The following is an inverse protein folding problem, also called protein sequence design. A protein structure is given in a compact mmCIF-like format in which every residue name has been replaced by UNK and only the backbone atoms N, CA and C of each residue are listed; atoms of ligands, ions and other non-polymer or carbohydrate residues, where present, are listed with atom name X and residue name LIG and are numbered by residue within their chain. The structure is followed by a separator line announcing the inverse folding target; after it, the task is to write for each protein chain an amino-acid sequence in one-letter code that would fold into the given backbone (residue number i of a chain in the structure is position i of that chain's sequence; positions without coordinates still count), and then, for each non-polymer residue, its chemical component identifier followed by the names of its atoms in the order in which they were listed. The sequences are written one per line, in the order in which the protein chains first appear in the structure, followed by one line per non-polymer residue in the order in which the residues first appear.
data_IF_441682819360
#
_entry.id   IF_441682819360
#
_cell.length_a   1.000
_cell.length_b   1.000
_cell.length_c   1.000
_cell.angle_alpha   90.00
_cell.angle_beta   90.00
_cell.angle_gamma   90.00
#
_symmetry.space_group_name_H-M   'P 1'
#
loop_
_entity.id
_entity.type
_entity.pdbx_description
1 polymer ?
#
# COMPACT_ATOMS: atom_id res chain seq x y z
N UNK A 1 9.14 27.02 -17.72
CA UNK A 1 8.74 25.81 -18.16
C UNK A 1 7.28 25.46 -17.53
N UNK A 2 6.69 25.13 -19.10
CA UNK A 2 5.38 24.62 -17.77
C UNK A 2 5.18 22.91 -17.63
N UNK A 3 5.28 22.56 -16.55
CA UNK A 3 5.61 20.76 -16.29
C UNK A 3 3.81 20.37 -16.13
N UNK A 4 4.12 19.45 -16.84
CA UNK A 4 2.34 18.60 -16.81
C UNK A 4 2.53 17.22 -15.97
N UNK A 5 2.08 16.98 -14.96
CA UNK A 5 1.81 15.78 -14.25
C UNK A 5 1.01 15.00 -14.58
N UNK A 6 0.71 13.64 -15.33
CA UNK A 6 -0.18 12.73 -15.50
C UNK A 6 0.00 11.02 -14.53
N UNK A 7 -1.07 11.37 -14.24
CA UNK A 7 -1.20 9.50 -13.77
C UNK A 7 -2.52 9.12 -12.59
N UNK A 8 -2.70 8.36 -12.30
CA UNK A 8 -4.12 7.58 -12.53
C UNK A 8 -4.60 8.67 -10.44
N UNK A 9 -4.00 8.51 -9.75
CA UNK A 9 -3.78 9.48 -8.53
C UNK A 9 -2.67 10.07 -8.41
N UNK A 10 -2.88 11.47 -7.67
CA UNK A 10 -1.62 12.08 -7.16
C UNK A 10 -0.83 11.84 -6.16
N UNK A 11 0.64 11.98 -6.14
CA UNK A 11 0.93 11.38 -5.01
C UNK A 11 0.69 12.08 -3.80
N UNK A 12 1.36 11.89 -2.45
CA UNK A 12 0.86 12.64 -1.16
C UNK A 12 1.28 13.97 -1.35
N UNK A 13 2.64 14.37 -1.66
CA UNK A 13 3.53 15.62 -2.45
C UNK A 13 3.25 16.17 -3.30
N UNK A 14 2.59 15.93 -4.33
CA UNK A 14 1.65 16.47 -5.61
C UNK A 14 0.35 17.28 -4.81
N UNK A 15 -0.35 16.38 -4.13
CA UNK A 15 -1.23 16.87 -3.09
C UNK A 15 -1.21 17.81 -2.74
N UNK A 16 -0.11 17.68 -1.25
CA UNK A 16 0.27 19.05 -1.10
C UNK A 16 0.44 20.45 -1.88
N UNK A 17 1.18 20.48 -2.94
CA UNK A 17 1.48 21.25 -3.91
C UNK A 17 0.36 21.50 -4.37
N UNK A 18 -1.01 20.87 -4.66
CA UNK A 18 -2.14 21.18 -4.90
C UNK A 18 -2.91 22.32 -4.05
N UNK A 19 -2.76 22.07 -2.76
CA UNK A 19 -3.07 22.59 -1.58
C UNK A 19 -2.62 24.11 -1.32
N UNK A 20 -1.87 23.91 -1.66
CA UNK A 20 -0.34 25.18 -1.55
C UNK A 20 -0.58 25.89 -2.65
N UNK A 21 -1.71 25.58 -3.66
CA UNK A 21 -1.79 26.24 -5.11
C UNK A 21 -0.68 26.76 -6.15
N UNK A 22 0.80 25.73 -6.08
CA UNK A 22 1.14 25.45 -6.53
C UNK A 22 1.12 24.80 -8.05
N UNK A 23 -0.02 24.03 -7.82
CA UNK A 23 -0.29 22.96 -9.14
C UNK A 23 -1.56 23.09 -9.21
N UNK A 24 -2.07 23.17 -10.73
CA UNK A 24 -3.96 23.33 -10.67
C UNK A 24 -3.86 21.72 -11.30
N UNK A 25 -4.84 21.20 -10.19
CA UNK A 25 -5.34 19.58 -10.76
C UNK A 25 -6.77 20.14 -11.76
N UNK A 26 -6.61 18.65 -12.48
CA UNK A 26 -7.47 18.94 -13.49
C UNK A 26 -7.94 17.26 -13.09
N UNK A 27 -9.22 16.87 -12.97
CA UNK A 27 -9.43 15.67 -12.76
C UNK A 27 -10.61 15.41 -14.69
N UNK A 28 -10.71 13.62 -14.67
CA UNK A 28 -11.12 13.38 -15.79
C UNK A 28 -12.72 13.05 -15.02
N UNK A 29 -13.64 13.65 -15.89
CA UNK A 29 -15.42 13.54 -15.52
C UNK A 29 -15.73 12.33 -15.77
N UNK A 30 -15.02 11.36 -15.97
CA UNK A 30 -15.72 9.91 -16.19
C UNK A 30 -16.21 9.28 -14.85
N UNK A 31 -17.78 8.40 -15.48
CA UNK A 31 -18.37 7.64 -14.22
C UNK A 31 -18.25 6.69 -15.10
N UNK A 32 -17.89 5.82 -13.45
CA UNK A 32 -17.35 4.53 -13.81
C UNK A 32 -18.82 3.89 -13.07
N UNK A 33 -19.11 2.75 -13.60
CA UNK A 33 -20.01 1.82 -13.40
C UNK A 33 -19.29 0.47 -11.95
N UNK A 34 -19.70 1.25 -10.80
CA UNK A 34 -18.91 0.17 -9.67
C UNK A 34 -19.70 -0.67 -8.46
N UNK A 35 -19.49 -1.61 -8.52
CA UNK A 35 -20.05 -2.67 -7.24
C UNK A 35 -19.25 -3.21 -6.50
N UNK A 36 -19.30 -2.69 -5.15
CA UNK A 36 -18.66 -3.16 -4.09
C UNK A 36 -19.88 -4.51 -3.31
N UNK A 37 -18.75 -5.40 -3.07
CA UNK A 37 -19.20 -6.88 -2.83
C UNK A 37 -18.65 -7.01 -1.20
N UNK A 38 -18.91 -6.85 0.09
CA UNK A 38 -18.15 -6.89 1.06
C UNK A 38 -17.83 -8.72 1.23
N UNK A 39 -16.35 -8.85 1.70
CA UNK A 39 -15.97 -9.89 1.84
C UNK A 39 -17.32 -11.23 2.50
N UNK A 40 -17.51 -12.30 1.81
CA UNK A 40 -18.17 -13.74 2.91
C UNK A 40 -16.94 -14.81 3.33
N UNK A 41 -17.15 -14.75 4.66
CA UNK A 41 -16.63 -15.75 5.20
C UNK A 41 -16.13 -17.14 4.60
N UNK A 42 -14.61 -17.63 4.35
CA UNK A 42 -13.99 -18.10 3.83
C UNK A 42 -13.86 -18.00 2.40
N UNK A 43 -14.81 -17.64 1.94
CA UNK A 43 -15.19 -17.58 -0.26
C UNK A 43 -13.96 -16.45 -0.18
N UNK A 44 -13.26 -16.79 -1.80
CA UNK A 44 -12.83 -15.57 -2.22
C UNK A 44 -13.80 -14.42 -3.38
N UNK A 45 -14.96 -15.22 -3.23
CA UNK A 45 -15.80 -14.34 -4.19
C UNK A 45 -17.16 -14.61 -3.53
N UNK A 46 -17.46 -13.22 -2.90
CA UNK A 46 -18.68 -13.55 -2.43
C UNK A 46 -19.88 -13.80 -2.98
N UNK A 47 -21.54 -14.47 -3.02
CA UNK A 47 -22.25 -15.21 -3.59
C UNK A 47 -22.57 -14.23 -4.68
N UNK A 48 -22.71 -12.93 -4.27
CA UNK A 48 -23.67 -12.07 -5.10
C UNK A 48 -22.86 -11.62 -6.40
N UNK A 49 -21.57 -12.07 -6.45
CA UNK A 49 -20.77 -11.22 -7.40
C UNK A 49 -20.69 -11.89 -8.69
N UNK A 50 -20.71 -13.86 -8.18
CA UNK A 50 -21.04 -14.54 -9.43
C UNK A 50 -22.09 -14.32 -10.74
N UNK A 51 -23.48 -13.39 -10.52
CA UNK A 51 -24.44 -12.82 -11.68
C UNK A 51 -23.58 -12.22 -12.31
N UNK A 52 -22.83 -11.16 -12.00
CA UNK A 52 -22.12 -10.03 -12.41
C UNK A 52 -21.04 -10.33 -13.60
N UNK A 53 -20.47 -11.06 -12.53
CA UNK A 53 -19.05 -11.71 -13.35
C UNK A 53 -19.54 -13.00 -14.72
N UNK A 54 -20.88 -13.38 -14.51
CA UNK A 54 -21.37 -14.21 -15.69
C UNK A 54 -21.78 -13.33 -17.11
N UNK A 55 -22.36 -12.22 -16.01
CA UNK A 55 -23.32 -11.10 -17.28
C UNK A 55 -21.77 -10.74 -17.75
N UNK A 56 -20.81 -10.26 -17.24
CA UNK A 56 -19.75 -10.09 -18.23
C UNK A 56 -18.63 -10.54 -18.95
N UNK A 57 -18.79 -11.97 -18.66
CA UNK A 57 -18.07 -13.07 -19.44
C UNK A 57 -18.99 -13.56 -20.91
N UNK A 58 -20.40 -13.08 -21.00
CA UNK A 58 -20.96 -12.92 -21.92
C UNK A 58 -20.58 -11.97 -23.31
N UNK A 59 -20.12 -11.02 -23.02
CA UNK A 59 -19.45 -10.04 -23.79
C UNK A 59 -18.06 -9.74 -24.28
N UNK A 60 -17.59 -9.98 -22.86
CA UNK A 60 -16.00 -10.35 -23.18
C UNK A 60 -14.76 -10.85 -22.00
N UNK A 61 -13.76 -10.29 -21.88
CA UNK A 61 -12.46 -11.19 -21.37
C UNK A 61 -12.86 -9.85 -19.52
N UNK A 62 -12.62 -10.96 -18.15
CA UNK A 62 -12.75 -10.66 -17.14
C UNK A 62 -11.75 -10.45 -16.47
N UNK A 63 -11.15 -9.43 -16.31
CA UNK A 63 -9.51 -9.04 -15.16
C UNK A 63 -10.05 -9.16 -13.63
N UNK A 64 -9.12 -10.31 -12.88
CA UNK A 64 -9.13 -10.09 -11.54
C UNK A 64 -7.67 -9.71 -10.91
N UNK A 65 -7.39 -9.05 -10.26
CA UNK A 65 -6.71 -8.26 -9.92
C UNK A 65 -6.39 -8.89 -7.94
N UNK A 66 -5.31 -9.84 -8.26
CA UNK A 66 -5.11 -10.66 -7.05
C UNK A 66 -3.72 -9.92 -6.05
N UNK A 67 -3.95 -9.40 -4.96
CA UNK A 67 -2.41 -9.44 -4.37
C UNK A 67 -1.59 -10.12 -4.30
N UNK A 68 -0.19 -9.14 -4.90
CA UNK A 68 1.32 -10.34 -4.87
C UNK A 68 1.24 -10.99 -3.44
N UNK A 69 2.12 -12.33 -3.76
CA UNK A 69 2.40 -13.45 -2.36
C UNK A 69 3.15 -12.09 -1.78
N UNK A 70 4.25 -11.65 -1.79
CA UNK A 70 4.50 -10.22 -0.51
C UNK A 70 3.34 -9.59 0.41
N UNK A 71 2.11 -9.83 0.51
CA UNK A 71 1.12 -9.30 1.00
C UNK A 71 0.45 -10.45 1.85
N UNK A 72 0.90 -11.38 1.48
CA UNK A 72 0.87 -12.86 1.95
C UNK A 72 0.93 -13.25 3.59
N UNK A 73 1.73 -12.82 4.22
CA UNK A 73 2.04 -13.33 5.98
C UNK A 73 1.08 -12.15 6.74
N UNK A 74 0.15 -11.69 6.00
CA UNK A 74 -0.73 -10.97 7.16
C UNK A 74 -1.80 -11.52 7.57
N UNK A 75 -2.21 -11.92 8.84
CA UNK A 75 -3.63 -12.36 9.56
C UNK A 75 -4.67 -11.76 9.04
N UNK A 76 -5.51 -11.63 8.70
CA UNK A 76 -7.35 -10.95 8.47
C UNK A 76 -7.92 -12.28 9.50
N UNK A 77 -9.11 -11.51 9.71
CA UNK A 77 -10.16 -12.05 10.39
C UNK A 77 -10.99 -12.74 8.97
N UNK A 78 -11.38 -14.18 9.32
CA UNK A 78 -11.39 -15.06 8.21
C UNK A 78 -13.46 -14.57 7.98
N UNK A 79 -13.82 -13.73 8.88
CA UNK A 79 -15.22 -13.33 8.86
C UNK A 79 -15.24 -12.30 8.06
N UNK A 80 -14.91 -10.68 8.74
CA UNK A 80 -15.10 -9.63 7.73
C UNK A 80 -13.04 -9.07 7.36
N UNK A 81 -12.75 -9.86 6.99
CA UNK A 81 -11.55 -9.65 5.98
C UNK A 81 -10.60 -8.68 6.46
N UNK A 82 -10.91 -7.78 7.94
CA UNK A 82 -10.12 -6.97 8.23
C UNK A 82 -8.70 -7.74 8.69
N UNK A 83 -7.75 -6.86 8.55
CA UNK A 83 -6.34 -7.39 8.94
C UNK A 83 -6.12 -6.98 10.49
N UNK A 84 -5.88 -7.93 10.88
CA UNK A 84 -5.51 -8.01 12.14
C UNK A 84 -4.12 -7.32 12.52
N UNK A 85 -4.37 -6.08 13.32
CA UNK A 85 -3.34 -5.36 13.77
C UNK A 85 -3.00 -5.33 15.54
N UNK A 86 -2.21 -5.33 15.36
CA UNK A 86 -1.32 -4.85 16.96
C UNK A 86 -1.73 -3.56 17.44
N UNK A 87 -1.50 -2.91 19.01
CA UNK A 87 -1.89 -2.15 19.20
C UNK A 87 -0.37 -1.12 19.14
N UNK A 88 0.43 -1.53 18.98
CA UNK A 88 1.94 -0.88 18.15
C UNK A 88 1.07 -0.63 16.70
N UNK A 89 0.56 -1.01 16.11
CA UNK A 89 0.44 -0.32 15.05
C UNK A 89 0.83 -1.57 13.93
N UNK A 90 1.78 -2.38 14.35
CA UNK A 90 2.13 -3.48 13.48
C UNK A 90 1.23 -4.51 13.09
N UNK A 91 1.04 -5.29 11.94
CA UNK A 91 0.21 -6.45 11.34
C UNK A 91 0.55 -7.63 12.01
N UNK A 92 -0.66 -8.25 12.39
CA UNK A 92 -0.30 -9.86 12.79
C UNK A 92 0.02 -10.86 11.80
N UNK A 93 0.79 -12.03 11.88
CA UNK A 93 1.43 -12.86 10.94
C UNK A 93 1.20 -13.95 11.96
N UNK A 94 1.21 -15.33 10.74
CA UNK A 94 1.23 -16.54 11.24
C UNK A 94 2.67 -17.31 10.84
N UNK A 95 3.05 -17.65 11.16
CA UNK A 95 4.27 -18.17 11.05
C UNK A 95 4.27 -19.94 10.25
N UNK A 96 3.55 -20.60 10.84
CA UNK A 96 2.84 -21.69 10.58
C UNK A 96 1.20 -22.32 11.21
N UNK A 97 0.58 -23.02 10.84
CA UNK A 97 -0.64 -23.24 11.52
C UNK A 97 -0.96 -23.55 12.70
N UNK A 98 -0.28 -23.65 13.28
CA UNK A 98 -0.12 -24.49 14.78
C UNK A 98 0.49 -23.73 15.85
N UNK A 99 0.46 -22.06 15.12
CA UNK A 99 1.39 -21.17 16.09
C UNK A 99 0.53 -20.34 16.01
N UNK A 100 0.81 -19.46 17.34
CA UNK A 100 -0.19 -18.40 17.63
C UNK A 100 -0.10 -17.19 16.67
N UNK A 101 -0.49 -16.13 16.40
CA UNK A 101 -0.40 -15.09 15.28
C UNK A 101 1.05 -14.23 16.66
N UNK A 102 1.63 -13.24 15.89
CA UNK A 102 2.51 -12.61 16.39
C UNK A 102 2.83 -11.38 15.49
N UNK A 103 3.36 -10.30 16.44
CA UNK A 103 3.27 -8.77 15.52
C UNK A 103 4.40 -9.18 15.18
N UNK A 104 4.14 -8.57 13.40
CA UNK A 104 5.92 -8.72 12.62
C UNK A 104 6.31 -7.16 13.09
N UNK A 105 5.86 -6.34 14.00
CA UNK A 105 7.35 -5.22 14.48
C UNK A 105 7.25 -5.37 15.83
N UNK A 106 6.25 -5.39 16.50
CA UNK A 106 6.55 -5.36 17.98
C UNK A 106 7.11 -7.21 18.94
N UNK A 107 7.06 -8.02 18.15
CA UNK A 107 7.47 -9.64 18.29
C UNK A 107 5.74 -10.30 19.42
N UNK A 108 4.90 -9.25 19.96
CA UNK A 108 3.92 -9.85 20.76
C UNK A 108 3.14 -11.08 19.76
N UNK A 109 3.03 -11.63 20.63
CA UNK A 109 2.39 -13.11 20.29
C UNK A 109 0.22 -12.84 20.94
N UNK A 110 -0.42 -13.73 20.53
CA UNK A 110 -1.63 -13.38 20.54
C UNK A 110 -2.28 -14.88 20.89
N UNK A 111 -2.25 -15.16 21.81
CA UNK A 111 -3.14 -16.32 22.67
C UNK A 111 -4.27 -16.04 22.70
N UNK A 112 -5.52 -16.95 21.59
CA UNK A 112 -6.70 -16.43 21.65
C UNK A 112 -7.29 -15.38 21.02
N UNK A 113 -6.41 -15.44 19.90
CA UNK A 113 -7.10 -13.76 19.00
C UNK A 113 -8.52 -13.66 19.03
N UNK A 114 -8.43 -12.35 18.99
CA UNK A 114 -10.12 -12.05 18.28
C UNK A 114 -9.79 -10.65 17.36
N UNK A 115 -10.69 -10.58 16.58
CA UNK A 115 -10.98 -9.35 15.31
C UNK A 115 -11.03 -8.06 16.51
N UNK A 116 -10.14 -7.56 16.06
CA UNK A 116 -10.87 -5.58 16.93
C UNK A 116 -11.87 -5.37 16.08
N UNK A 117 -12.64 -5.66 14.78
CA UNK A 117 -13.67 -5.28 14.29
C UNK A 117 -14.94 -5.92 14.85
N UNK A 118 -15.15 -7.12 14.36
CA UNK A 118 -16.30 -7.60 14.42
C UNK A 118 -15.98 -8.78 15.61
N UNK A 119 -15.17 -8.88 16.53
CA UNK A 119 -14.73 -9.41 17.72
C UNK A 119 -14.87 -11.63 17.45
N UNK A 120 -14.60 -11.72 16.26
CA UNK A 120 -14.92 -12.97 15.81
C UNK A 120 -13.26 -13.57 15.90
N UNK A 121 -13.19 -14.73 16.10
CA UNK A 121 -11.62 -15.56 16.19
C UNK A 121 -10.85 -16.51 15.27
N UNK A 122 -12.12 -16.63 14.67
CA UNK A 122 -11.40 -17.34 12.80
C UNK A 122 -10.17 -16.39 12.10
N UNK A 123 -9.14 -16.98 11.87
CA UNK A 123 -7.95 -16.89 11.44
C UNK A 123 -8.40 -17.13 9.72
N UNK A 124 -7.82 -16.51 8.77
CA UNK A 124 -7.44 -16.04 7.63
C UNK A 124 -6.11 -15.91 7.19
N UNK A 125 -5.74 -16.52 6.92
CA UNK A 125 -3.90 -16.81 6.44
C UNK A 125 -3.99 -16.61 4.90
N UNK A 126 -3.72 -14.78 4.81
CA UNK A 126 -3.88 -14.29 3.39
C UNK A 126 -2.67 -14.52 2.73
N UNK A 127 -2.20 -16.01 2.54
CA UNK A 127 -1.34 -16.18 1.44
C UNK A 127 -1.05 -16.97 0.68
N UNK A 128 -2.25 -17.09 -0.15
CA UNK A 128 -2.30 -17.95 -0.82
C UNK A 128 -2.59 -16.86 -2.15
N UNK A 129 -1.22 -17.29 -3.17
CA UNK A 129 -0.84 -16.50 -4.17
C UNK A 129 -1.87 -16.80 -5.37
N UNK A 130 -1.70 -16.28 -6.48
CA UNK A 130 -2.52 -15.92 -7.59
C UNK A 130 -2.94 -17.54 -8.33
N UNK A 131 -2.25 -18.37 -8.16
CA UNK A 131 -2.28 -19.67 -8.45
C UNK A 131 -3.55 -20.08 -7.75
N UNK A 132 -3.72 -20.28 -6.57
CA UNK A 132 -5.18 -20.35 -6.18
C UNK A 132 -6.27 -19.80 -6.30
N UNK A 133 -6.19 -18.39 -6.31
CA UNK A 133 -7.30 -17.90 -6.91
C UNK A 133 -7.34 -18.01 -8.42
N UNK A 134 -6.89 -18.64 -9.20
CA UNK A 134 -6.86 -19.13 -10.58
C UNK A 134 -7.55 -20.37 -10.60
N UNK A 135 -7.32 -21.39 -9.47
CA UNK A 135 -7.70 -22.25 -9.23
C UNK A 135 -9.71 -22.28 -9.10
N UNK A 136 -9.94 -21.17 -8.07
CA UNK A 136 -10.78 -20.91 -7.34
C UNK A 136 -11.71 -20.83 -8.20
N UNK A 137 -11.12 -19.67 -8.97
CA UNK A 137 -12.20 -19.15 -10.10
C UNK A 137 -12.64 -19.90 -11.43
N UNK A 138 -11.29 -20.56 -11.61
CA UNK A 138 -11.54 -21.19 -12.82
C UNK A 138 -12.42 -22.48 -12.65
N UNK A 139 -12.68 -22.91 -11.20
CA UNK A 139 -13.41 -24.18 -10.81
C UNK A 139 -15.34 -23.31 -10.56
N UNK A 140 -15.29 -22.24 -10.70
CA UNK A 140 -16.34 -21.50 -10.75
C UNK A 140 -16.82 -21.10 -12.05
N UNK A 141 -16.16 -20.77 -12.63
CA UNK A 141 -16.48 -20.72 -14.21
C UNK A 141 -15.56 -21.33 -15.19
N UNK A 142 -15.90 -22.98 -15.42
CA UNK A 142 -15.74 -23.45 -16.18
C UNK A 142 -15.33 -24.05 -17.71
N UNK A 143 -16.10 -22.97 -17.90
CA UNK A 143 -16.56 -22.96 -19.44
C UNK A 143 -15.45 -22.17 -20.47
N UNK A 144 -14.88 -21.22 -19.57
CA UNK A 144 -14.07 -19.97 -19.75
C UNK A 144 -12.50 -20.78 -19.97
N UNK A 145 -11.31 -20.15 -20.73
CA UNK A 145 -10.23 -20.45 -20.71
C UNK A 145 -9.77 -19.31 -19.55
N UNK A 146 -8.64 -19.58 -18.60
CA UNK A 146 -8.22 -18.93 -17.58
C UNK A 146 -6.62 -18.40 -18.41
N UNK A 147 -6.22 -17.30 -18.17
CA UNK A 147 -5.20 -16.36 -18.57
C UNK A 147 -4.41 -16.06 -17.42
N UNK A 148 -3.31 -16.37 -17.30
CA UNK A 148 -2.65 -15.82 -16.24
C UNK A 148 -1.34 -14.95 -16.67
N UNK A 149 -1.23 -13.52 -15.83
CA UNK A 149 -0.38 -12.93 -16.09
C UNK A 149 0.57 -12.45 -14.66
N UNK A 150 1.48 -13.10 -14.34
CA UNK A 150 2.15 -12.63 -13.03
C UNK A 150 3.61 -13.04 -13.02
N UNK A 151 4.40 -12.95 -12.11
CA UNK A 151 5.84 -13.47 -11.70
C UNK A 151 7.05 -13.27 -12.95
N UNK A 152 7.35 -14.37 -13.41
CA UNK A 152 7.92 -14.38 -14.61
C UNK A 152 7.32 -14.45 -15.55
N UNK A 153 6.33 -14.46 -15.78
CA UNK A 153 5.13 -14.67 -17.30
C UNK A 153 4.10 -13.99 -17.12
N UNK A 154 4.65 -12.50 -17.92
CA UNK A 154 3.87 -11.45 -18.39
C UNK A 154 3.26 -11.67 -19.51
N UNK A 155 1.99 -11.01 -19.45
CA UNK A 155 1.69 -10.77 -20.63
C UNK A 155 1.08 -9.31 -21.20
N UNK A 156 2.04 -8.92 -22.32
CA UNK A 156 1.48 -7.61 -22.82
C UNK A 156 0.01 -7.25 -22.93
N UNK A 157 -0.62 -8.11 -24.26
CA UNK A 157 -1.67 -7.93 -24.67
C UNK A 157 -2.17 -9.21 -24.33
N UNK A 158 -3.55 -9.08 -24.52
CA UNK A 158 -4.65 -10.39 -24.78
C UNK A 158 -5.60 -10.54 -26.13
N UNK A 159 -6.47 -10.71 -26.56
CA UNK A 159 -7.63 -10.66 -27.38
C UNK A 159 -9.05 -10.21 -26.80
N UNK A 160 -10.01 -9.28 -27.29
CA UNK A 160 -11.43 -9.37 -26.77
C UNK A 160 -12.10 -10.52 -26.84
N UNK A 161 -11.87 -11.86 -26.40
CA UNK A 161 -12.54 -12.76 -25.93
C UNK A 161 -13.03 -13.00 -24.92
N UNK A 162 -14.30 -13.49 -24.88
CA UNK A 162 -14.84 -14.27 -22.90
C UNK A 162 -13.19 -15.10 -22.74
N UNK A 163 -12.73 -14.26 -21.39
CA UNK A 163 -11.48 -15.23 -20.68
C UNK A 163 -11.34 -14.94 -19.32
N UNK A 164 -11.02 -15.62 -18.10
CA UNK A 164 -10.57 -15.20 -17.24
C UNK A 164 -9.76 -14.84 -17.18
N UNK A 165 -9.14 -13.69 -16.70
CA UNK A 165 -7.71 -13.16 -16.92
C UNK A 165 -7.16 -12.51 -15.33
N UNK A 166 -6.52 -13.41 -14.88
CA UNK A 166 -5.73 -12.98 -13.98
C UNK A 166 -4.30 -12.23 -13.44
N UNK A 167 -4.26 -11.42 -12.79
CA UNK A 167 -3.35 -10.24 -12.85
C UNK A 167 -2.46 -10.26 -11.36
N UNK A 168 -1.35 -9.97 -11.14
CA UNK A 168 -0.75 -8.85 -10.08
C UNK A 168 -0.86 -7.48 -10.16
N UNK A 169 -0.71 -6.70 -9.15
CA UNK A 169 -0.68 -5.32 -9.94
C UNK A 169 0.54 -5.15 -10.56
N UNK A 170 0.62 -4.25 -12.03
CA UNK A 170 1.65 -4.17 -12.72
C UNK A 170 1.67 -5.08 -14.09
N UNK A 171 0.96 -6.19 -13.77
CA UNK A 171 0.89 -7.19 -14.75
C UNK A 171 -0.29 -7.67 -15.22
N UNK A 172 -1.70 -6.06 -15.41
CA UNK A 172 -2.08 -6.55 -16.42
C UNK A 172 -2.27 -6.23 -17.97
N UNK A 173 -2.74 -7.27 -18.69
CA UNK A 173 -2.78 -7.10 -19.98
C UNK A 173 -3.41 -6.01 -20.33
N UNK A 174 -3.04 -5.55 -21.57
CA UNK A 174 -3.78 -4.49 -22.33
C UNK A 174 -5.27 -5.50 -23.27
N UNK A 175 -6.22 -5.19 -23.30
CA UNK A 175 -7.19 -5.47 -24.16
C UNK A 175 -7.59 -4.07 -24.88
N UNK A 176 -7.45 -4.78 -26.67
CA UNK A 176 -8.11 -3.68 -27.19
C UNK A 176 -9.67 -3.51 -26.76
N UNK A 177 -10.47 -2.18 -26.84
CA UNK A 177 -11.38 -2.28 -26.20
C UNK A 177 -12.01 -1.76 -24.85
N UNK A 178 -10.91 -2.30 -24.24
CA UNK A 178 -10.95 -2.66 -22.18
C UNK A 178 -11.73 -4.03 -22.09
N UNK A 179 -11.42 -4.11 -20.99
CA UNK A 179 -12.21 -5.01 -20.13
C UNK A 179 -13.42 -5.10 -19.83
N UNK A 180 -14.31 -6.09 -20.03
CA UNK A 180 -16.00 -6.70 -19.88
C UNK A 180 -16.46 -6.09 -18.25
N UNK A 181 -14.98 -6.61 -17.35
CA UNK A 181 -15.29 -6.09 -15.86
C UNK A 181 -13.86 -6.35 -15.65
N UNK A 182 -13.77 -5.32 -14.34
CA UNK A 182 -12.48 -5.59 -13.58
C UNK A 182 -12.96 -6.23 -12.23
N UNK A 183 -12.50 -6.88 -11.47
CA UNK A 183 -12.44 -7.31 -10.24
C UNK A 183 -11.14 -7.65 -9.54
N UNK A 184 -11.56 -6.64 -8.49
CA UNK A 184 -10.77 -6.38 -7.47
C UNK A 184 -10.58 -7.37 -6.35
N UNK A 185 -9.74 -8.24 -6.01
CA UNK A 185 -10.25 -9.55 -4.99
C UNK A 185 -9.35 -8.64 -3.58
N UNK A 186 -9.57 -9.26 -2.36
CA UNK A 186 -9.20 -8.71 -1.29
C UNK A 186 -9.13 -7.59 -1.44
N UNK A 187 -9.68 -6.56 -1.37
CA UNK A 187 -9.36 -5.24 -1.70
C UNK A 187 -9.04 -4.24 -0.32
N UNK A 188 -8.76 -5.19 1.11
CA UNK A 188 -8.69 -4.06 2.05
C UNK A 188 -7.28 -4.72 2.19
N UNK A 189 -6.88 -6.06 1.93
CA UNK A 189 -5.30 -6.03 1.98
C UNK A 189 -4.06 -5.05 1.09
N UNK A 190 -4.80 -4.34 -0.17
CA UNK A 190 -3.99 -3.45 -0.36
C UNK A 190 -3.43 -1.87 0.07
N UNK A 191 -4.60 -2.19 1.32
CA UNK A 191 -4.69 -1.12 2.43
C UNK A 191 -3.90 -1.66 3.64
N UNK A 192 -3.20 -2.67 3.49
CA UNK A 192 -2.36 -3.39 5.09
C UNK A 192 -1.18 -3.33 5.19
N UNK A 193 -0.76 -2.33 4.13
CA UNK A 193 1.25 -2.65 5.03
C UNK A 193 1.57 -1.28 5.55
N UNK A 194 2.32 -1.70 6.73
CA UNK A 194 2.59 -0.68 7.58
C UNK A 194 3.62 0.65 6.84
N UNK A 195 3.82 0.82 5.84
CA UNK A 195 4.34 1.49 5.02
C UNK A 195 3.97 2.65 4.64
N UNK A 196 4.28 4.20 4.63
CA UNK A 196 3.88 5.82 4.51
C UNK A 196 2.97 5.46 3.35
N UNK A 197 3.60 4.68 2.05
CA UNK A 197 3.07 4.76 0.71
C UNK A 197 1.84 3.87 0.31
N UNK A 198 1.67 3.13 1.33
CA UNK A 198 0.38 2.01 1.26
C UNK A 198 -0.78 2.36 0.52
N UNK A 199 -1.56 3.42 1.49
CA UNK A 199 -2.47 4.39 1.24
C UNK A 199 -2.40 4.72 -0.51
N UNK A 200 -1.61 5.54 -1.16
CA UNK A 200 -0.96 5.72 -2.49
C UNK A 200 -1.08 4.66 -3.38
N UNK A 201 -0.15 3.99 -3.16
CA UNK A 201 0.03 2.23 -4.38
C UNK A 201 -1.52 1.86 -4.36
N UNK A 202 -2.30 1.92 -2.86
CA UNK A 202 -3.64 0.95 -3.00
C UNK A 202 -4.62 2.07 -4.12
N UNK A 203 -4.48 3.54 -3.69
CA UNK A 203 -5.37 4.41 -4.58
C UNK A 203 -5.08 4.31 -6.46
N UNK A 204 -3.54 4.43 -6.36
CA UNK A 204 -2.85 3.95 -7.55
C UNK A 204 -3.84 2.99 -8.61
N UNK A 205 -3.42 1.81 -8.07
CA UNK A 205 -3.90 0.28 -8.15
C UNK A 205 -5.33 0.37 -8.11
N UNK A 206 -5.94 0.65 -7.50
CA UNK A 206 -7.45 0.89 -8.23
C UNK A 206 -8.16 1.79 -8.89
N UNK A 207 -7.53 2.93 -8.92
CA UNK A 207 -7.60 3.54 -10.13
C UNK A 207 -6.88 3.69 -11.51
N UNK A 208 -5.84 2.93 -11.38
CA UNK A 208 -5.53 2.25 -12.46
C UNK A 208 -6.40 1.18 -13.17
N UNK A 209 -6.21 0.15 -12.54
CA UNK A 209 -7.12 -0.84 -12.86
C UNK A 209 -8.42 -0.76 -13.54
N UNK A 210 -9.00 0.00 -12.82
CA UNK A 210 -10.55 0.55 -12.99
C UNK A 210 -10.42 1.60 -14.20
N UNK A 211 -9.35 1.68 -14.87
CA UNK A 211 -9.48 2.79 -16.66
C UNK A 211 -9.22 0.98 -17.01
N UNK A 212 -9.43 0.40 -16.81
CA UNK A 212 -8.81 -1.06 -18.21
C UNK A 212 -10.30 -1.32 -18.41
N UNK A 213 -11.37 -0.78 -18.10
CA UNK A 213 -13.15 -1.25 -18.24
C UNK A 213 -13.38 -0.58 -19.88
N UNK A 214 -14.22 -1.70 -20.31
CA UNK A 214 -14.86 -0.93 -21.67
C UNK A 214 -15.73 -0.24 -21.21
N UNK A 215 -16.37 0.96 -21.87
CA UNK A 215 -16.74 1.89 -22.13
C UNK A 215 -18.56 1.08 -21.17
N UNK A 216 -18.98 0.01 -21.87
CA UNK A 216 -20.00 -0.30 -20.65
C UNK A 216 -19.60 -1.72 -19.81
N UNK A 217 -18.23 -1.39 -19.46
CA UNK A 217 -17.52 -2.28 -18.16
C UNK A 217 -17.86 -1.77 -16.98
N UNK A 218 -17.60 -3.00 -15.83
CA UNK A 218 -17.86 -2.47 -14.83
C UNK A 218 -17.48 -3.29 -13.64
N UNK A 219 -16.51 -2.32 -12.85
CA UNK A 219 -15.69 -2.28 -11.42
C UNK A 219 -16.29 -2.96 -10.27
N UNK A 220 -15.80 -4.73 -10.34
CA UNK A 220 -16.57 -5.09 -8.81
C UNK A 220 -15.23 -5.24 -8.08
N UNK A 221 -15.65 -4.59 -6.85
CA UNK A 221 -14.98 -4.13 -5.56
C UNK A 221 -15.03 -5.80 -4.97
N UNK A 222 -14.21 -6.11 -4.28
CA UNK A 222 -14.34 -7.21 -3.27
C UNK A 222 -13.68 -6.37 -1.72
N UNK A 223 -14.33 -5.88 -1.31
CA UNK A 223 -14.31 -4.69 -0.25
C UNK A 223 -15.29 -4.37 0.48
N UNK A 224 -15.26 -4.03 1.87
CA UNK A 224 -16.64 -2.99 2.39
C UNK A 224 -17.50 -1.95 1.42
N UNK A 225 -18.37 -2.03 1.30
CA UNK A 225 -19.05 -1.11 0.31
C UNK A 225 -19.23 0.26 1.05
N UNK A 226 -18.69 0.48 2.35
CA UNK A 226 -18.52 1.74 2.91
C UNK A 226 -17.54 2.23 2.73
N UNK A 227 -16.38 1.58 1.99
CA UNK A 227 -14.92 1.88 2.24
C UNK A 227 -15.16 3.29 1.32
N UNK A 228 -14.21 4.14 1.54
CA UNK A 228 -14.05 5.23 0.82
C UNK A 228 -13.47 5.47 -0.64
N UNK A 229 -12.89 4.41 -1.17
CA UNK A 229 -12.51 3.80 -2.26
C UNK A 229 -13.51 3.77 -3.25
N UNK A 230 -14.90 3.15 -2.36
CA UNK A 230 -16.09 2.59 -3.81
C UNK A 230 -16.00 4.01 -4.11
N UNK A 231 -16.97 5.18 -3.61
CA UNK A 231 -17.39 6.43 -3.92
C UNK A 231 -16.29 7.17 -4.74
N UNK A 232 -14.90 6.86 -4.34
CA UNK A 232 -13.71 7.73 -4.83
C UNK A 232 -13.72 7.04 -6.39
N UNK A 233 -14.02 5.98 -6.73
CA UNK A 233 -13.83 5.38 -8.13
C UNK A 233 -14.88 5.77 -8.61
N UNK A 234 -16.10 5.49 -7.87
CA UNK A 234 -17.62 5.60 -8.68
C UNK A 234 -17.75 7.23 -9.24
N UNK A 235 -17.56 7.83 -8.96
CA UNK A 235 -17.19 9.01 -8.94
C UNK A 235 -15.91 9.85 -9.67
N UNK A 236 -14.61 9.18 -9.81
CA UNK A 236 -13.94 8.98 -10.54
C UNK A 236 -12.79 10.37 -9.90
N UNK A 237 -13.00 10.40 -8.78
CA UNK A 237 -12.34 11.67 -8.00
C UNK A 237 -11.78 11.39 -6.52
N UNK A 238 -10.36 11.23 -6.54
CA UNK A 238 -9.56 10.99 -5.52
C UNK A 238 -9.42 12.14 -4.65
N UNK A 239 -9.44 13.48 -4.68
CA UNK A 239 -9.24 14.07 -4.12
C UNK A 239 -9.70 14.26 -3.00
N UNK A 240 -10.86 13.74 -1.72
CA UNK A 240 -10.78 13.53 -0.62
C UNK A 240 -9.88 12.60 -0.11
N UNK A 241 -10.24 11.65 -0.64
CA UNK A 241 -9.22 10.75 0.08
C UNK A 241 -7.81 10.82 0.16
N UNK A 242 -7.46 11.99 -0.84
CA UNK A 242 -6.25 12.73 -0.67
C UNK A 242 -5.75 13.72 0.48
N UNK A 243 -6.83 14.65 0.34
CA UNK A 243 -6.95 15.74 1.20
C UNK A 243 -7.41 15.24 3.03
N UNK A 244 -7.90 13.74 3.08
CA UNK A 244 -7.89 13.14 4.41
C UNK A 244 -6.43 12.72 4.81
N UNK A 245 -5.42 11.88 3.90
CA UNK A 245 -4.64 11.54 4.11
C UNK A 245 -3.83 12.81 4.49
N UNK A 246 -3.73 13.67 4.11
CA UNK A 246 -2.78 14.86 4.28
C UNK A 246 -2.80 15.50 5.41
N UNK A 247 -4.09 15.85 5.87
CA UNK A 247 -4.74 16.56 7.14
C UNK A 247 -4.22 15.30 8.14
N UNK A 248 -4.30 13.98 8.24
CA UNK A 248 -3.77 12.90 8.60
C UNK A 248 -2.43 13.19 9.30
N UNK A 249 -1.72 13.07 7.88
CA UNK A 249 0.14 12.87 8.51
C UNK A 249 0.34 14.38 8.62
N UNK A 250 -0.53 15.75 8.36
CA UNK A 250 0.06 16.42 8.77
C UNK A 250 -0.18 16.44 10.55
N UNK A 251 -1.25 16.16 11.15
CA UNK A 251 -1.74 15.54 12.42
C UNK A 251 -0.38 15.37 12.98
N UNK A 252 -0.06 13.96 12.30
CA UNK A 252 0.65 13.22 12.99
C UNK A 252 2.42 13.68 12.71
N UNK A 253 2.97 14.98 12.25
CA UNK A 253 3.74 15.02 11.55
C UNK A 253 4.69 13.89 11.25
N UNK A 254 3.80 13.50 10.36
CA UNK A 254 4.34 12.85 9.01
C UNK A 254 4.73 13.47 7.88
N UNK A 255 6.13 13.12 6.80
CA UNK A 255 6.00 13.52 5.31
C UNK A 255 4.79 13.49 4.50
N UNK A 256 4.51 14.40 3.94
CA UNK A 256 5.35 15.56 3.29
C UNK A 256 4.88 16.85 4.19
N UNK A 257 4.41 17.03 5.31
CA UNK A 257 4.51 17.86 5.95
C UNK A 257 5.53 18.35 6.80
N UNK A 258 6.25 17.14 7.28
CA UNK A 258 8.08 17.70 7.47
C UNK A 258 8.84 17.23 6.66
N UNK A 259 9.97 17.42 6.93
CA UNK A 259 11.55 17.17 6.03
C UNK A 259 12.09 15.96 7.11
N UNK A 260 12.37 14.75 6.44
CA UNK A 260 12.60 13.80 6.89
C UNK A 260 14.37 13.46 6.05
N UNK A 261 14.71 12.83 7.20
CA UNK A 261 16.04 12.55 7.01
C UNK A 261 16.47 11.20 7.74
N UNK A 262 16.48 9.85 6.82
CA UNK A 262 16.81 8.51 6.95
C UNK A 262 18.27 7.73 7.33
N UNK A 263 18.83 7.63 8.32
CA UNK A 263 19.98 7.01 8.35
C UNK A 263 20.51 5.56 8.28
N UNK A 264 20.70 4.68 8.02
CA UNK A 264 21.33 3.37 8.08
C UNK A 264 22.88 3.09 8.54
N UNK A 265 22.45 2.09 9.78
CA UNK A 265 24.26 1.78 9.93
C UNK A 265 23.94 0.44 10.54
N UNK A 266 25.02 0.04 11.05
CA UNK A 266 25.61 -1.05 11.78
C UNK A 266 24.78 -0.78 13.08
N UNK A 267 23.78 -2.12 13.60
CA UNK A 267 23.17 -2.17 14.89
C UNK A 267 24.46 -1.57 16.37
N UNK A 268 25.71 -1.65 16.27
CA UNK A 268 26.49 -2.01 17.15
C UNK A 268 26.37 -0.35 17.52
N UNK A 269 26.51 0.45 16.53
CA UNK A 269 26.59 1.99 16.66
C UNK A 269 25.31 3.16 16.78
N UNK A 270 24.57 2.06 16.27
CA UNK A 270 22.81 3.33 16.47
C UNK A 270 22.80 3.39 17.70
N UNK A 271 22.67 2.90 18.79
CA UNK A 271 22.48 3.75 20.59
C UNK A 271 23.24 4.96 20.52
N UNK A 272 24.77 4.88 19.79
CA UNK A 272 25.73 5.61 20.17
C UNK A 272 25.34 6.80 19.24
N UNK A 273 24.81 6.77 17.98
CA UNK A 273 24.54 7.57 17.12
C UNK A 273 23.08 8.29 17.74
N UNK A 274 22.25 7.53 17.95
CA UNK A 274 20.77 8.05 18.53
C UNK A 274 21.38 9.25 19.74
N UNK A 275 21.98 8.41 20.82
CA UNK A 275 22.07 9.67 22.12
C UNK A 275 23.47 10.70 21.86
N UNK A 276 23.79 10.58 20.30
CA UNK A 276 24.76 12.03 20.45
C UNK A 276 23.82 11.97 19.50
N UNK A 277 22.82 12.23 18.74
CA UNK A 277 21.46 13.46 17.81
C UNK A 277 20.90 13.95 19.32
N UNK A 278 20.63 13.22 20.00
CA UNK A 278 19.63 14.01 21.29
C UNK A 278 20.70 14.96 22.18
N UNK A 279 21.81 14.66 22.49
CA UNK A 279 22.81 15.71 23.19
C UNK A 279 22.83 17.05 21.83
N UNK A 280 23.23 16.49 20.49
CA UNK A 280 22.87 17.82 19.80
C UNK A 280 22.00 19.16 19.64
N UNK A 281 20.59 17.81 19.58
CA UNK A 281 19.56 18.63 19.68
C UNK A 281 19.55 19.56 21.06
N UNK A 282 19.71 18.91 22.12
CA UNK A 282 19.79 19.79 24.14
C UNK A 282 20.81 20.76 23.52
N UNK A 283 22.15 20.94 23.23
CA UNK A 283 23.52 21.64 22.73
C UNK A 283 22.31 22.91 21.84
N UNK A 284 21.32 23.03 20.78
CA UNK A 284 20.95 23.82 19.74
C UNK A 284 22.12 23.17 18.67
N UNK A 285 22.62 22.50 18.32
CA UNK A 285 23.51 22.01 16.93
C UNK A 285 22.54 21.81 16.14
N UNK A 286 21.24 20.84 16.45
CA UNK A 286 20.21 20.56 15.63
C UNK A 286 19.34 21.39 15.79
N UNK A 287 18.76 21.79 14.61
CA UNK A 287 17.06 22.68 15.04
C UNK A 287 16.09 22.01 15.52
N UNK A 288 15.68 23.45 16.43
CA UNK A 288 15.09 22.49 17.73
C UNK A 288 13.30 21.67 17.40
N UNK A 289 13.02 21.75 15.90
CA UNK A 289 11.95 21.22 15.57
C UNK A 289 12.37 19.72 15.20
N UNK A 290 13.54 19.27 15.37
CA UNK A 290 13.63 17.96 15.53
C UNK A 290 13.05 16.98 16.32
N UNK A 291 12.48 16.06 15.56
CA UNK A 291 12.44 14.31 16.30
C UNK A 291 13.29 13.58 15.69
N UNK A 292 13.42 12.71 16.74
CA UNK A 292 14.27 11.85 16.37
C UNK A 292 14.06 10.58 16.88
N UNK A 293 13.95 9.16 15.91
CA UNK A 293 13.06 8.29 16.13
C UNK A 293 14.40 7.08 16.08
N UNK A 294 13.89 5.93 16.64
CA UNK A 294 15.06 4.53 16.68
C UNK A 294 16.03 4.69 17.71
N UNK A 295 16.88 3.90 17.21
CA UNK A 295 17.40 3.10 16.15
C UNK A 295 16.24 1.62 16.32
N UNK A 296 15.95 1.53 15.05
CA UNK A 296 14.64 0.31 14.57
C UNK A 296 15.33 -0.34 13.72
N UNK A 297 15.46 -2.01 14.40
CA UNK A 297 16.05 -3.06 13.17
C UNK A 297 15.42 -2.90 11.97
N UNK A 298 15.53 -3.44 10.80
CA UNK A 298 15.37 -3.48 9.46
C UNK A 298 16.29 -4.53 8.66
N UNK A 299 16.82 -5.13 9.21
CA UNK A 299 17.43 -6.39 9.03
C UNK A 299 18.62 -6.54 9.80
N UNK A 300 18.64 -8.17 9.94
CA UNK A 300 20.01 -8.76 11.00
C UNK A 300 21.36 -7.79 10.97
N UNK A 301 21.71 -7.26 12.16
CA UNK A 301 22.54 -6.39 11.96
C UNK A 301 22.54 -4.69 11.75
N UNK A 302 21.37 -4.97 11.28
CA UNK A 302 21.14 -2.95 10.38
C UNK A 302 20.07 -2.46 11.41
N UNK A 303 20.32 -1.09 11.75
CA UNK A 303 19.41 -0.65 12.14
C UNK A 303 19.00 0.88 11.30
N UNK A 304 17.81 1.60 11.13
CA UNK A 304 17.66 2.79 10.95
C UNK A 304 17.18 3.93 12.20
N UNK A 305 17.60 5.05 11.44
CA UNK A 305 17.25 6.20 12.89
C UNK A 305 16.76 7.14 11.61
N UNK A 306 15.35 8.00 12.07
CA UNK A 306 14.62 9.11 11.08
C UNK A 306 15.01 9.82 11.96
N UNK A 307 15.24 11.44 11.72
CA UNK A 307 15.09 12.29 11.71
C UNK A 307 14.19 13.63 11.03
N UNK A 308 12.75 13.60 11.97
CA UNK A 308 12.21 14.95 10.85
C UNK A 308 12.18 16.42 11.57
N UNK A 309 12.22 17.17 10.66
CA UNK A 309 11.87 18.23 11.38
C UNK A 309 11.28 19.26 10.47
N UNK A 310 10.84 20.67 10.58
CA UNK A 310 10.15 21.34 10.12
C UNK A 310 10.97 21.77 8.35
N UNK A 311 10.14 21.81 7.88
CA UNK A 311 10.65 22.59 6.14
C UNK A 311 11.33 23.85 6.01
N UNK A 312 11.10 24.27 7.01
CA UNK A 312 12.42 25.74 7.28
C UNK A 312 13.44 25.07 7.67
N UNK A 313 13.82 24.81 8.49
CA UNK A 313 14.60 24.27 8.66
C UNK A 313 15.48 22.47 8.18
N UNK A 314 15.15 22.34 7.05
CA UNK A 314 15.46 21.22 6.17
C UNK A 314 16.76 21.53 6.01
N UNK A 315 17.21 22.84 5.31
CA UNK A 315 19.28 23.22 5.23
C UNK A 315 19.68 22.60 6.31
N UNK A 316 19.18 23.38 7.15
CA UNK A 316 20.15 23.42 8.20
C UNK A 316 20.56 21.93 9.23
N UNK A 317 19.39 20.78 9.03
CA UNK A 317 19.22 19.34 9.16
C UNK A 317 20.16 18.82 8.51
N UNK A 318 20.07 19.17 6.87
CA UNK A 318 21.11 18.51 6.03
C UNK A 318 22.75 18.74 6.01
N UNK A 319 22.76 20.22 6.36
CA UNK A 319 24.35 20.82 6.68
C UNK A 319 24.76 19.78 7.72
N UNK A 320 23.81 19.50 8.83
CA UNK A 320 24.13 18.84 10.50
C UNK A 320 24.98 17.46 10.01
N UNK A 321 24.20 16.55 9.17
CA UNK A 321 23.90 15.09 8.61
C UNK A 321 25.16 15.28 7.58
N UNK A 322 25.14 16.16 6.77
CA UNK A 322 26.54 16.04 5.87
C UNK A 322 27.81 16.62 6.45
N UNK A 323 27.92 17.27 7.61
CA UNK A 323 29.02 17.54 8.41
C UNK A 323 29.77 16.47 9.09
N UNK A 324 28.49 15.44 9.85
CA UNK A 324 28.67 14.43 10.64
C UNK A 324 28.92 13.04 9.86
N UNK A 325 28.70 13.11 8.62
CA UNK A 325 29.36 11.86 7.52
C UNK A 325 30.75 12.17 6.66
N UNK A 326 30.85 14.36 6.82
CA UNK A 326 32.70 14.57 6.69
C UNK A 326 33.54 14.36 8.01
N UNK A 327 32.80 13.92 9.05
CA UNK A 327 33.98 13.76 10.59
C UNK A 327 34.16 12.27 10.72
N UNK A 328 33.27 11.41 9.90
CA UNK A 328 33.50 10.22 9.92
C UNK A 328 34.13 10.09 9.29
N UNK A 329 33.93 10.18 8.33
CA UNK A 329 34.78 10.14 6.80
C UNK A 329 36.16 10.19 6.97
N UNK A 330 36.80 11.56 8.12
CA UNK A 330 37.91 11.74 8.19
C UNK A 330 38.43 11.41 9.40
N UNK A 331 37.80 10.50 9.96
CA UNK A 331 38.31 9.67 11.12
C UNK A 331 37.89 8.13 10.50
N UNK A 332 38.23 7.52 9.11
CA UNK A 332 38.22 6.66 9.09
C UNK A 332 37.16 5.52 9.18
N UNK A 333 35.99 6.27 9.81
CA UNK A 333 35.12 5.22 10.36
C UNK A 333 33.74 5.39 9.20
N UNK A 334 33.05 3.60 9.05
CA UNK A 334 32.35 3.58 8.25
C UNK A 334 30.93 4.49 8.22
N UNK A 335 30.64 4.89 6.84
CA UNK A 335 30.09 5.79 6.68
C UNK A 335 27.73 5.42 6.96
N UNK A 336 27.43 6.44 6.80
CA UNK A 336 25.78 5.90 7.09
C UNK A 336 25.56 5.46 5.66
N UNK A 337 24.36 4.99 5.23
CA UNK A 337 23.63 5.10 4.23
C UNK A 337 22.71 6.19 4.45
N UNK A 338 22.40 7.70 4.19
CA UNK A 338 21.72 8.69 4.29
C UNK A 338 21.29 8.81 2.95
N UNK A 339 19.76 8.54 3.28
CA UNK A 339 18.59 9.35 2.35
C UNK A 339 17.63 10.14 2.71
N UNK A 340 17.56 11.72 2.15
CA UNK A 340 17.49 12.81 2.02
C UNK A 340 15.46 13.01 1.26
N UNK A 341 14.36 13.14 2.08
CA UNK A 341 13.13 12.87 1.66
C UNK A 341 13.21 11.59 0.88
N UNK A 342 13.17 10.24 1.77
CA UNK A 342 13.09 9.11 0.75
C UNK A 342 11.76 8.72 0.51
N UNK A 343 11.61 8.30 -0.59
CA UNK A 343 10.09 7.55 -1.06
C UNK A 343 9.61 6.73 0.02
N UNK A 344 9.99 5.75 1.16
CA UNK A 344 10.07 5.34 1.90
C UNK A 344 11.08 5.26 3.55
N UNK A 345 10.04 5.26 4.75
CA UNK A 345 10.68 5.40 5.67
C UNK A 345 11.19 4.03 6.45
#
# INVERSE_FOLDING_TARGET
MKLILTGFSPSIEVSQLIEEREVKYVNSKEIVNVKAFTPSEGALLPGRIFSEIKKALSVGPVLFIAPRKGYGNALLCGHCRNVAMCECGGRLSVAAKTKAPSCVHCGKVFQGWKCSFCNRDKQYLAGRGIDRAAEEISRAFPKFPVVISAGDVIKDRIEHKPALVLATSGAQPQVEGGYAAVVILDGMRFFSHTDLRTQERARELFFETSSLISPSGTVLLVIDDTHPIVSAIARWNVAPLLKRELSERTELQLPPSVFSVVLVMDQSIGIQIVNGLKKALADGRIPQSSNIYGPTEISKGQVKIVVHADKSDAKALTDVVHELQRRRSIAKKELFTLRVEPYSL
#
